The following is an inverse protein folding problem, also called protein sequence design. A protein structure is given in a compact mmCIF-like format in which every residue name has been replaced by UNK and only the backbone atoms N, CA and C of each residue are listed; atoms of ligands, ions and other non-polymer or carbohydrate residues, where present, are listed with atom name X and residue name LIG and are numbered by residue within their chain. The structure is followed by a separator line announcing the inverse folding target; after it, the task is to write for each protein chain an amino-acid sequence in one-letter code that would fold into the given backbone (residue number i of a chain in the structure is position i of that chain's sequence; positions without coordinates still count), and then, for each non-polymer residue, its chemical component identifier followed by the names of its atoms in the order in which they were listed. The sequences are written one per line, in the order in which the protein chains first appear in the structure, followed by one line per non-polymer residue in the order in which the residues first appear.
data_IF_456059974510
#
_entry.id   IF_456059974510
#
_cell.length_a   1.000
_cell.length_b   1.000
_cell.length_c   1.000
_cell.angle_alpha   90.00
_cell.angle_beta   90.00
_cell.angle_gamma   90.00
#
_symmetry.space_group_name_H-M   'P 1'
#
loop_
_entity.id
_entity.type
_entity.pdbx_description
1 polymer ?
#
# COMPACT_ATOMS: atom_id res chain seq x y z
N UNK A 1 9.41 -22.18 7.04
CA UNK A 1 10.65 -21.23 6.67
C UNK A 1 10.13 -19.81 6.52
N UNK A 2 10.79 -19.06 7.24
CA UNK A 2 10.57 -17.28 7.77
C UNK A 2 10.94 -16.91 6.70
N UNK A 3 10.36 -15.85 5.97
CA UNK A 3 11.10 -15.17 4.84
C UNK A 3 11.56 -14.07 5.33
N UNK A 4 12.80 -13.53 5.62
CA UNK A 4 13.80 -12.32 6.01
C UNK A 4 13.48 -11.35 5.04
N UNK A 5 12.56 -10.29 5.57
CA UNK A 5 12.55 -8.95 5.18
C UNK A 5 13.44 -8.46 4.66
N UNK A 6 13.90 -8.12 3.60
CA UNK A 6 14.91 -7.33 3.36
C UNK A 6 14.92 -5.71 3.86
N UNK A 7 16.18 -4.92 3.76
CA UNK A 7 16.05 -3.72 4.57
C UNK A 7 15.31 -2.95 2.99
N UNK A 8 15.14 -3.44 1.88
CA UNK A 8 14.69 -2.15 0.67
C UNK A 8 13.39 -2.98 0.73
N UNK A 9 12.82 -3.93 1.30
CA UNK A 9 11.21 -4.52 0.75
C UNK A 9 10.86 -3.67 1.66
N UNK A 10 11.39 -3.12 3.03
CA UNK A 10 10.67 -2.42 4.04
C UNK A 10 9.40 -1.52 3.11
N UNK A 11 10.13 -0.05 2.65
CA UNK A 11 9.61 1.05 1.97
C UNK A 11 8.14 0.30 1.13
N UNK A 12 8.11 -0.96 0.92
CA UNK A 12 6.93 -1.53 0.24
C UNK A 12 6.35 -2.12 0.88
N UNK A 13 6.87 -2.49 1.70
CA UNK A 13 5.67 -3.88 2.85
C UNK A 13 4.35 -2.40 3.82
N UNK A 14 5.69 -1.19 4.25
CA UNK A 14 4.97 0.00 4.81
C UNK A 14 3.71 0.83 4.25
N UNK A 15 4.35 0.91 2.52
CA UNK A 15 2.96 1.42 1.79
C UNK A 15 1.86 0.26 1.46
N UNK A 16 1.94 -1.06 1.26
CA UNK A 16 1.30 -2.07 1.09
C UNK A 16 0.09 -1.76 2.73
N UNK A 17 0.59 -2.12 3.40
CA UNK A 17 0.18 -1.82 5.01
C UNK A 17 -0.91 -0.65 5.04
N UNK A 18 -0.47 0.31 4.54
CA UNK A 18 -0.69 1.98 5.01
C UNK A 18 -2.41 1.81 3.75
N UNK A 19 -2.02 1.20 2.55
CA UNK A 19 -3.08 1.02 1.31
C UNK A 19 -3.78 0.01 1.90
N UNK A 20 -3.61 -0.95 3.24
CA UNK A 20 -4.68 -2.17 3.67
C UNK A 20 -5.65 -1.05 4.36
N UNK A 21 -4.77 -0.22 5.42
CA UNK A 21 -5.73 0.35 6.20
C UNK A 21 -6.36 1.58 5.36
N UNK A 22 -6.45 1.97 4.63
CA UNK A 22 -7.22 3.27 3.80
C UNK A 22 -8.21 2.48 3.42
N UNK A 23 -7.74 1.26 2.69
CA UNK A 23 -9.04 0.56 2.24
C UNK A 23 -10.07 0.13 3.26
N UNK A 24 -9.91 -0.40 4.65
CA UNK A 24 -10.45 -0.80 5.57
C UNK A 24 -11.05 0.47 6.32
N UNK A 25 -11.01 1.60 6.42
CA UNK A 25 -11.29 2.91 6.98
C UNK A 25 -12.26 3.33 5.92
N UNK A 26 -12.30 3.58 4.36
CA UNK A 26 -12.73 3.29 3.55
C UNK A 26 -14.38 2.61 3.48
N UNK A 27 -14.34 1.60 3.93
CA UNK A 27 -15.41 1.11 3.89
C UNK A 27 -16.10 1.04 5.28
N UNK A 28 -15.39 1.81 6.45
CA UNK A 28 -16.03 1.67 7.50
C UNK A 28 -16.32 3.19 7.55
N UNK A 29 -16.36 4.14 6.38
CA UNK A 29 -16.73 5.50 6.81
C UNK A 29 -17.58 6.03 5.40
N UNK A 30 -17.97 6.44 5.50
CA UNK A 30 -19.06 7.24 4.78
C UNK A 30 -17.84 8.19 3.45
N UNK A 31 -16.96 8.46 3.83
CA UNK A 31 -15.83 9.15 2.99
C UNK A 31 -15.18 8.51 1.45
N UNK A 32 -15.61 8.58 0.74
CA UNK A 32 -14.31 7.86 -0.58
C UNK A 32 -13.03 8.37 -0.50
N UNK A 33 -12.37 7.26 -0.07
CA UNK A 33 -10.98 7.20 -0.08
C UNK A 33 -10.44 6.91 -1.35
N UNK A 34 -11.11 6.49 -2.41
CA UNK A 34 -10.86 5.53 -3.67
C UNK A 34 -9.68 5.84 -4.59
N UNK A 35 -9.68 8.00 -4.66
CA UNK A 35 -8.86 8.58 -5.33
C UNK A 35 -7.11 8.30 -5.02
N UNK A 36 -7.30 8.52 -2.90
CA UNK A 36 -6.00 8.51 -2.35
C UNK A 36 -5.38 7.03 -2.50
N UNK A 37 -5.68 6.04 -2.23
CA UNK A 37 -5.60 4.64 -2.68
C UNK A 37 -5.57 4.62 -4.12
N UNK A 38 -5.76 4.71 -4.67
CA UNK A 38 -5.16 4.44 -6.11
C UNK A 38 -4.04 5.23 -6.34
N UNK A 39 -3.75 6.73 -6.27
CA UNK A 39 -2.11 6.87 -5.91
C UNK A 39 -1.33 6.15 -5.44
N UNK A 40 -1.82 5.76 -3.72
CA UNK A 40 -1.04 4.85 -3.43
C UNK A 40 -0.17 3.69 -3.96
N UNK A 41 -1.50 3.54 -4.33
CA UNK A 41 -0.70 2.02 -5.33
C UNK A 41 -0.37 2.20 -6.89
N UNK A 42 -0.09 3.08 -7.77
CA UNK A 42 0.38 3.69 -8.97
C UNK A 42 2.23 3.85 -8.00
N UNK A 43 1.85 4.61 -7.04
CA UNK A 43 3.35 4.62 -6.39
C UNK A 43 3.99 3.30 -6.17
N UNK A 44 3.26 2.80 -5.34
CA UNK A 44 3.86 1.27 -5.02
C UNK A 44 4.30 0.22 -6.71
N UNK A 45 3.76 0.28 -7.03
CA UNK A 45 3.68 -0.21 -8.89
C UNK A 45 5.18 0.20 -9.30
N UNK A 46 5.24 2.08 -9.34
CA UNK A 46 6.66 2.33 -9.28
C UNK A 46 8.08 1.75 -8.35
N UNK A 47 7.58 2.32 -7.21
CA UNK A 47 8.70 1.65 -6.14
C UNK A 47 9.26 0.06 -6.21
N UNK A 48 8.03 -0.71 -6.76
CA UNK A 48 7.87 -2.34 -7.11
C UNK A 48 8.75 -2.46 -8.63
N UNK A 49 9.23 -1.70 -9.12
CA UNK A 49 9.97 -1.43 -10.57
C UNK A 49 9.13 -2.06 -11.46
N UNK A 50 8.03 -2.18 -11.98
CA UNK A 50 6.83 -2.91 -12.73
C UNK A 50 6.35 -1.62 -13.44
N UNK A 51 7.21 -1.51 -14.18
CA UNK A 51 6.70 -0.36 -15.46
C UNK A 51 6.89 -1.59 -16.63
#
# INVERSE_FOLDING_TARGET
MARAVLEFEKPLIELEQKIKEMEIMSTQSDVDMSPEIKKLKEKLTELAGKT
#
